data_IF_139398783606
#
_entry.id   IF_139398783606
#
_cell.length_a   1.000
_cell.length_b   1.000
_cell.length_c   1.000
_cell.angle_alpha   90.00
_cell.angle_beta   90.00
_cell.angle_gamma   90.00
#
_symmetry.space_group_name_H-M   'P 1'
#
loop_
_entity.id
_entity.type
_entity.pdbx_description
1 polymer ?
#
# COMPACT_ATOMS: atom_id res chain seq x y z
N UNK A 1 4.74 16.31 0.34
CA UNK A 1 4.08 14.87 -0.15
C UNK A 1 3.97 15.52 -1.79
N UNK A 2 3.01 16.40 -2.45
CA UNK A 2 2.58 16.17 -3.59
C UNK A 2 3.89 17.17 -4.23
N UNK A 3 4.72 17.49 -3.96
CA UNK A 3 6.35 17.97 -4.94
C UNK A 3 7.21 16.74 -5.26
N UNK A 4 6.87 15.47 -4.53
CA UNK A 4 7.83 14.07 -5.06
C UNK A 4 7.11 13.46 -5.64
N UNK A 5 5.86 13.63 -5.72
CA UNK A 5 4.86 12.81 -6.47
C UNK A 5 4.85 13.14 -7.93
N UNK A 6 4.75 14.78 -8.31
CA UNK A 6 4.45 15.13 -9.24
C UNK A 6 5.97 14.90 -9.72
N UNK A 7 7.20 15.07 -9.63
CA UNK A 7 8.58 14.56 -9.58
C UNK A 7 8.67 13.27 -9.85
N UNK A 8 8.20 12.35 -9.49
CA UNK A 8 8.15 10.73 -9.94
C UNK A 8 6.94 10.72 -11.08
N UNK A 9 5.99 11.26 -10.83
CA UNK A 9 4.89 10.72 -12.29
C UNK A 9 5.83 11.13 -13.54
N UNK A 10 6.87 12.98 -13.28
CA UNK A 10 7.09 13.14 -14.74
C UNK A 10 8.14 12.20 -15.03
N UNK A 11 8.71 11.76 -14.47
CA UNK A 11 9.74 10.56 -14.67
C UNK A 11 9.09 9.21 -15.38
N UNK A 12 8.20 8.83 -14.51
CA UNK A 12 8.32 7.86 -15.15
C UNK A 12 7.35 7.76 -16.23
N UNK A 13 6.23 8.76 -16.75
CA UNK A 13 5.53 9.29 -17.84
C UNK A 13 6.70 8.62 -19.25
N UNK A 14 7.87 9.32 -18.98
CA UNK A 14 8.81 9.45 -20.34
C UNK A 14 9.86 8.18 -20.16
N UNK A 15 9.36 7.41 -19.16
CA UNK A 15 10.21 6.29 -19.13
C UNK A 15 9.54 5.02 -20.02
N UNK A 16 9.59 3.68 -19.93
CA UNK A 16 9.10 2.49 -21.17
C UNK A 16 8.65 1.89 -19.98
N UNK A 17 7.09 1.10 -20.38
CA UNK A 17 6.69 0.55 -19.52
C UNK A 17 7.45 -0.60 -18.97
N UNK A 18 8.52 -0.94 -19.21
CA UNK A 18 8.89 -2.16 -18.39
C UNK A 18 9.91 -1.44 -17.58
N UNK A 19 10.30 -0.64 -17.66
CA UNK A 19 11.29 0.51 -16.64
C UNK A 19 9.93 0.93 -15.44
N UNK A 20 8.69 1.20 -15.72
CA UNK A 20 7.60 1.79 -14.79
C UNK A 20 6.76 0.20 -14.13
N UNK A 21 6.95 -1.21 -14.99
CA UNK A 21 6.28 -2.00 -13.79
C UNK A 21 7.58 -3.14 -13.05
N UNK A 22 9.07 -2.67 -13.46
CA UNK A 22 9.87 -3.03 -12.44
C UNK A 22 9.73 -2.02 -11.09
N UNK A 23 9.45 -0.39 -11.22
CA UNK A 23 9.33 0.36 -10.22
C UNK A 23 8.30 -0.32 -9.64
N UNK A 24 6.95 -0.91 -9.96
CA UNK A 24 6.09 -1.10 -9.08
C UNK A 24 6.28 -2.79 -8.73
N UNK A 25 6.81 -3.25 -9.29
CA UNK A 25 7.49 -4.34 -8.57
C UNK A 25 8.29 -4.42 -7.70
N UNK A 26 9.34 -3.66 -7.31
CA UNK A 26 10.25 -3.32 -6.31
C UNK A 26 9.28 -2.46 -5.18
N UNK A 27 8.48 -1.98 -5.78
CA UNK A 27 7.58 -0.81 -4.21
C UNK A 27 6.98 -2.78 -3.38
N UNK A 28 6.39 -3.35 -4.23
CA UNK A 28 5.35 -4.08 -4.13
C UNK A 28 6.47 -5.48 -2.62
N UNK A 29 7.82 -5.43 -3.06
CA UNK A 29 8.87 -6.34 -2.24
C UNK A 29 9.07 -5.43 -1.08
N UNK A 30 9.07 -4.25 -1.25
CA UNK A 30 9.65 -3.64 0.09
C UNK A 30 8.70 -2.84 1.04
N UNK A 31 6.97 -3.18 0.31
CA UNK A 31 6.17 -2.90 0.75
C UNK A 31 6.36 -4.35 1.98
N UNK A 32 6.31 -5.58 0.86
CA UNK A 32 5.72 -7.03 1.90
C UNK A 32 7.03 -7.62 2.65
N UNK A 33 8.33 -7.00 2.61
CA UNK A 33 9.26 -7.99 3.10
C UNK A 33 9.71 -6.51 4.12
N UNK A 34 9.72 -5.26 3.82
CA UNK A 34 10.38 -4.77 5.38
C UNK A 34 9.36 -4.39 5.84
N UNK A 35 7.86 -3.18 5.45
CA UNK A 35 7.32 -2.41 5.89
C UNK A 35 6.42 -3.00 6.96
N UNK A 36 5.63 -4.24 6.33
CA UNK A 36 4.99 -5.11 6.76
C UNK A 36 5.79 -5.63 7.91
N UNK A 37 6.98 -6.49 7.96
CA UNK A 37 7.65 -6.80 8.96
C UNK A 37 7.60 -5.66 9.68
N UNK A 38 8.10 -4.97 9.63
CA UNK A 38 8.58 -3.75 10.49
C UNK A 38 7.17 -3.30 11.48
N UNK A 39 6.17 -3.08 11.12
CA UNK A 39 4.69 -2.68 11.36
C UNK A 39 4.68 -3.94 12.14
N UNK A 40 4.34 -5.01 11.41
CA UNK A 40 4.21 -6.70 12.33
C UNK A 40 4.91 -6.65 14.42
N UNK A 41 6.26 -6.18 13.93
CA UNK A 41 7.04 -6.37 15.29
C UNK A 41 6.68 -5.13 15.88
N UNK A 42 6.12 -3.91 15.48
CA UNK A 42 6.29 -2.82 16.33
C UNK A 42 4.51 -3.33 16.75
N UNK A 43 3.79 -3.23 16.35
CA UNK A 43 2.31 -3.77 16.43
C UNK A 43 2.06 -5.15 17.94
N UNK A 44 3.08 -6.45 17.55
CA UNK A 44 3.29 -7.39 18.10
C UNK A 44 3.81 -6.50 19.92
N UNK A 45 4.88 -6.10 20.26
CA UNK A 45 5.24 -5.06 21.63
C UNK A 45 3.77 -4.39 21.84
N UNK A 46 2.70 -3.76 21.44
CA UNK A 46 1.94 -2.29 22.10
C UNK A 46 1.07 -3.07 22.97
N UNK A 47 0.67 -4.55 23.27
CA UNK A 47 0.01 -4.98 23.97
C UNK A 47 0.42 -4.93 25.53
N UNK A 48 1.99 -4.95 25.59
CA UNK A 48 2.63 -4.92 26.63
C UNK A 48 3.09 -3.32 26.88
N UNK A 49 3.09 -2.55 25.98
CA UNK A 49 3.40 -1.14 26.60
C UNK A 49 2.01 -0.29 27.05
N UNK A 50 1.00 -0.77 26.58
CA UNK A 50 -0.43 0.18 26.40
C UNK A 50 -0.64 0.41 28.04
N UNK A 51 -1.78 1.19 28.37
CA UNK A 51 -2.35 0.89 29.69
C UNK A 51 -4.07 0.04 29.47
N UNK A 52 -3.88 -0.95 30.48
CA UNK A 52 -5.31 -2.03 30.03
C UNK A 52 -6.57 -0.97 29.16
N UNK A 53 -6.54 -0.28 29.78
CA UNK A 53 -7.64 0.57 28.94
C UNK A 53 -8.06 0.75 27.55
N UNK A 54 -6.72 0.71 26.83
CA UNK A 54 -6.46 0.97 25.41
C UNK A 54 -6.57 -0.68 24.60
N UNK A 55 -6.85 -1.23 25.73
CA UNK A 55 -6.87 -2.51 25.20
C UNK A 55 -7.90 -2.68 23.98
N UNK A 56 -9.19 -2.82 24.58
CA UNK A 56 -10.22 -2.42 23.31
C UNK A 56 -9.91 -1.81 21.74
N UNK A 57 -9.47 -0.58 22.52
CA UNK A 57 -9.03 0.07 20.74
C UNK A 57 -7.63 -1.18 20.14
N UNK A 58 -6.88 -1.50 21.03
CA UNK A 58 -5.91 -2.54 20.30
C UNK A 58 -6.44 -3.49 19.63
N UNK A 59 -7.93 -3.54 19.84
CA UNK A 59 -8.56 -5.03 19.36
C UNK A 59 -9.08 -4.88 18.13
N UNK A 60 -9.63 -3.48 18.18
CA UNK A 60 -9.91 -2.73 16.75
C UNK A 60 -9.41 -2.75 15.93
N UNK A 61 -7.75 -2.47 16.16
CA UNK A 61 -6.63 -2.24 15.06
C UNK A 61 -6.04 -3.46 15.38
N UNK A 62 -6.13 -4.26 15.45
CA UNK A 62 -5.40 -5.85 14.99
C UNK A 62 -6.63 -6.38 14.30
N UNK A 63 -8.05 -6.43 14.01
CA UNK A 63 -8.57 -6.62 13.33
C UNK A 63 -8.11 -5.48 11.95
N UNK A 64 -8.68 -4.13 12.11
CA UNK A 64 -8.25 -3.01 10.81
C UNK A 64 -6.90 -3.87 10.16
N UNK A 65 -6.06 -4.21 10.72
CA UNK A 65 -4.48 -4.51 10.34
C UNK A 65 -4.65 -5.73 9.69
N UNK A 66 -4.87 -7.04 9.85
CA UNK A 66 -5.19 -7.94 9.32
C UNK A 66 -6.21 -8.20 8.20
N UNK A 67 -6.95 -7.17 8.41
CA UNK A 67 -8.42 -7.02 7.19
C UNK A 67 -7.23 -6.62 5.90
N UNK A 68 -6.58 -5.17 6.25
CA UNK A 68 -6.06 -4.18 5.43
C UNK A 68 -4.76 -5.08 4.90
N UNK A 69 -4.18 -6.05 5.53
CA UNK A 69 -2.92 -6.98 5.25
C UNK A 69 -3.41 -7.80 4.43
N UNK A 70 -4.23 -8.23 4.82
CA UNK A 70 -4.91 -9.54 3.58
C UNK A 70 -5.14 -8.96 2.10
N UNK A 71 -6.10 -7.65 1.89
CA UNK A 71 -6.52 -7.05 0.43
C UNK A 71 -5.44 -6.74 0.17
N UNK A 72 -4.25 -6.42 0.63
CA UNK A 72 -3.04 -6.09 0.07
C UNK A 72 -2.19 -6.82 -0.80
N UNK A 73 -2.39 -8.09 0.05
CA UNK A 73 -1.48 -9.05 -0.50
C UNK A 73 -2.62 -9.62 -1.50
N UNK A 74 -3.33 -9.92 -1.61
CA UNK A 74 -4.64 -10.65 -2.54
C UNK A 74 -4.38 -9.41 -3.60
N UNK A 75 -4.36 -8.17 -3.49
CA UNK A 75 -3.91 -7.32 -4.57
C UNK A 75 -2.41 -7.37 -5.20
N UNK A 76 -1.61 -7.71 -4.68
CA UNK A 76 -0.48 -7.82 -5.00
C UNK A 76 -0.33 -8.96 -6.39
N UNK A 77 -0.71 -9.93 -5.57
CA UNK A 77 -0.60 -11.04 -6.50
C UNK A 77 -1.57 -11.08 -7.65
N UNK A 78 -2.93 -10.82 -7.53
CA UNK A 78 -3.42 -10.08 -9.15
C UNK A 78 -2.66 -9.22 -9.58
N UNK A 79 -1.96 -8.47 -9.45
CA UNK A 79 -0.76 -7.42 -9.87
C UNK A 79 0.46 -8.32 -10.41
N UNK A 80 0.83 -8.76 -9.97
CA UNK A 80 2.00 -9.92 -10.12
C UNK A 80 1.93 -10.73 -11.77
N UNK A 81 0.22 -11.18 -11.42
CA UNK A 81 -0.51 -11.78 -12.85
C UNK A 81 -0.80 -10.80 -13.57
N UNK A 82 -1.50 -10.07 -13.91
CA UNK A 82 -1.59 -9.45 -14.58
C UNK A 82 -0.46 -8.74 -15.21
N UNK A 83 0.60 -7.85 -14.25
CA UNK A 83 1.58 -7.66 -15.12
C UNK A 83 3.05 -8.18 -15.20
N UNK A 84 2.94 -9.38 -14.67
CA UNK A 84 3.51 -10.37 -15.30
C UNK A 84 3.75 -11.23 -16.36
N UNK A 85 2.36 -10.86 -16.83
CA UNK A 85 1.38 -11.41 -18.33
C UNK A 85 2.28 -10.27 -19.44
N UNK A 86 2.11 -8.72 -18.91
CA UNK A 86 3.01 -7.96 -19.56
C UNK A 86 3.98 -8.18 -20.20
N UNK A 87 4.95 -8.53 -18.65
CA UNK A 87 6.46 -8.68 -19.85
C UNK A 87 6.93 -9.71 -20.34
N UNK A 88 6.06 -10.85 -20.31
CA UNK A 88 6.53 -12.40 -21.09
C UNK A 88 6.06 -12.14 -22.58
N UNK A 89 4.96 -10.97 -22.59
CA UNK A 89 4.22 -11.10 -24.03
C UNK A 89 5.11 -10.00 -25.25
N UNK A 90 6.28 -9.27 -24.02
CA UNK A 90 7.28 -7.81 -25.40
C UNK A 90 6.44 -7.06 -25.47
N UNK A 91 5.43 -6.71 -24.17
CA UNK A 91 4.82 -5.72 -24.17
C UNK A 91 3.10 -5.38 -25.22
N UNK A 92 2.88 -6.64 -25.28
CA UNK A 92 1.81 -6.81 -26.52
C UNK A 92 0.58 -7.27 -25.79
N UNK A 93 1.09 -7.87 -24.64
CA UNK A 93 -0.18 -7.97 -23.96
C UNK A 93 -1.06 -7.03 -23.37
N UNK A 94 -2.06 -6.77 -23.45
CA UNK A 94 -2.53 -5.32 -22.79
C UNK A 94 -4.17 -5.80 -21.63
N UNK A 95 -4.01 -5.20 -20.96
CA UNK A 95 -4.98 -5.29 -19.70
C UNK A 95 -6.46 -4.83 -20.71
N UNK A 96 -7.21 -5.81 -19.93
CA UNK A 96 -8.71 -5.63 -20.67
C UNK A 96 -9.45 -4.22 -19.66
N UNK A 97 -10.23 -3.88 -20.37
CA UNK A 97 -11.01 -2.32 -18.97
C UNK A 97 -11.44 -3.15 -17.87
N UNK A 98 -12.00 -4.35 -17.66
CA UNK A 98 -12.64 -4.90 -17.12
C UNK A 98 -11.67 -5.05 -15.72
N UNK A 99 -10.73 -5.38 -15.91
CA UNK A 99 -9.47 -5.70 -15.11
C UNK A 99 -8.62 -4.85 -14.61
N UNK A 100 -8.29 -3.36 -15.50
CA UNK A 100 -8.11 -2.42 -14.96
C UNK A 100 -8.95 -1.57 -13.73
N UNK A 101 -10.18 -1.60 -14.50
CA UNK A 101 -11.08 -1.01 -13.34
C UNK A 101 -11.24 -1.63 -12.10
N UNK A 102 -11.25 -3.43 -11.99
CA UNK A 102 -10.86 -4.01 -10.81
C UNK A 102 -9.57 -3.47 -10.11
N UNK A 103 -8.59 -3.69 -10.94
CA UNK A 103 -7.32 -2.97 -9.84
C UNK A 103 -7.83 -1.60 -9.37
N UNK A 104 -8.12 -0.58 -10.08
CA UNK A 104 -8.81 0.84 -9.56
C UNK A 104 -9.75 0.80 -8.37
N UNK A 105 -10.71 -0.34 -8.69
CA UNK A 105 -11.62 -0.46 -7.07
C UNK A 105 -10.94 -0.64 -6.33
N UNK A 106 -9.78 -1.70 -6.59
CA UNK A 106 -9.24 -2.24 -5.11
C UNK A 106 -7.95 -1.31 -4.83
N UNK A 107 -7.26 0.14 -5.81
CA UNK A 107 -6.53 0.62 -5.20
C UNK A 107 -7.20 1.65 -4.06
N UNK A 108 -8.80 2.08 -4.66
CA UNK A 108 -9.57 2.98 -3.18
C UNK A 108 -9.48 2.51 -2.08
N UNK A 109 -10.27 1.25 -2.27
CA UNK A 109 -10.55 0.32 -1.05
C UNK A 109 -9.41 0.26 -0.37
N UNK A 110 -7.94 0.05 -0.88
CA UNK A 110 -7.45 -0.19 0.05
C UNK A 110 -6.38 1.39 0.68
N UNK A 111 -6.63 2.33 -0.06
CA UNK A 111 -6.82 4.00 0.70
C UNK A 111 -7.91 3.97 1.71
N UNK A 112 -9.19 3.56 1.52
CA UNK A 112 -10.09 3.88 2.76
C UNK A 112 -9.70 3.25 3.76
N UNK A 113 -9.22 1.26 3.72
CA UNK A 113 -8.91 1.02 4.90
C UNK A 113 -7.82 1.08 5.62
N UNK A 114 -6.68 1.73 4.79
CA UNK A 114 -5.44 2.52 4.95
C UNK A 114 -5.64 3.97 6.42
N UNK A 115 -6.90 4.74 5.67
CA UNK A 115 -7.55 6.22 6.00
C UNK A 115 -7.77 5.48 7.14
N UNK A 116 -8.12 4.93 7.59
CA UNK A 116 -9.26 3.99 8.94
C UNK A 116 -8.51 3.50 9.93
N UNK A 117 -7.31 3.12 9.11
CA UNK A 117 -6.16 2.56 10.35
C UNK A 117 -5.11 3.52 10.97
N UNK A 118 -5.08 4.76 10.22
CA UNK A 118 -4.56 6.00 10.47
C UNK A 118 -5.16 6.67 11.56
N UNK A 119 -6.39 6.63 11.26
CA UNK A 119 -7.41 7.19 12.30
C UNK A 119 -7.64 6.19 13.45
N UNK A 120 -7.42 5.10 13.46
CA UNK A 120 -7.32 4.19 14.47
C UNK A 120 -5.97 4.58 15.52
N UNK A 121 -5.14 4.33 14.98
CA UNK A 121 -3.59 4.27 15.35
C UNK A 121 -3.40 6.03 15.61
N UNK A 122 -3.53 6.83 15.48
CA UNK A 122 -3.91 8.13 15.79
C UNK A 122 -4.35 8.30 17.24
N UNK A 123 -5.80 7.64 17.44
CA UNK A 123 -6.52 7.75 18.58
C UNK A 123 -5.65 7.22 19.86
N UNK A 124 -5.04 5.74 19.38
CA UNK A 124 -4.27 4.99 20.43
C UNK A 124 -3.27 6.20 20.48
N UNK A 125 -2.42 6.42 19.67
CA UNK A 125 -1.15 7.60 20.28
C UNK A 125 -1.44 8.75 20.89
N UNK A 126 -3.06 8.83 21.18
CA UNK A 126 -3.46 10.48 22.04
C UNK A 126 -3.62 9.67 23.48
N UNK A 127 -4.50 8.64 23.25
CA UNK A 127 -4.65 7.52 24.88
C UNK A 127 -3.38 7.15 25.43
N UNK A 128 -2.94 6.29 24.27
CA UNK A 128 -1.89 5.49 25.51
C UNK A 128 -0.64 6.19 25.73
N UNK A 129 -0.01 7.10 24.72
CA UNK A 129 0.88 8.05 24.81
C UNK A 129 2.41 7.44 24.49
N UNK A 130 2.44 6.08 24.18
CA UNK A 130 4.11 5.37 24.49
C UNK A 130 4.18 5.47 23.42
N UNK A 131 5.88 5.52 23.52
CA UNK A 131 6.97 5.72 22.27
C UNK A 131 6.45 4.39 21.35
N UNK A 132 5.97 2.97 21.86
CA UNK A 132 5.64 2.29 20.90
C UNK A 132 4.48 2.45 19.98
N UNK A 133 3.27 2.97 20.85
CA UNK A 133 2.29 3.70 19.98
C UNK A 133 3.16 4.51 18.93
N UNK A 134 3.34 5.55 19.31
CA UNK A 134 4.05 6.70 18.23
C UNK A 134 5.00 5.78 17.26
N UNK A 135 5.99 4.61 17.62
CA UNK A 135 6.69 4.34 16.25
C UNK A 135 5.80 2.96 15.68
N UNK A 136 4.29 3.11 15.91
CA UNK A 136 3.47 1.74 15.46
C UNK A 136 2.84 3.29 14.41
N UNK A 137 2.33 4.11 14.41
CA UNK A 137 1.78 5.31 14.09
C UNK A 137 2.43 5.66 13.05
N UNK A 138 4.11 5.89 13.07
CA UNK A 138 4.46 6.45 12.21
C UNK A 138 4.95 5.20 10.78
N UNK A 139 5.29 4.13 11.91
CA UNK A 139 5.82 2.89 10.13
C UNK A 139 4.19 3.03 9.39
N UNK A 140 2.67 3.46 10.17
CA UNK A 140 1.78 3.14 9.20
C UNK A 140 1.71 4.59 8.03
N UNK A 141 2.33 5.58 8.43
CA UNK A 141 2.21 6.13 7.52
C UNK A 141 3.56 6.49 6.46
N UNK A 142 4.70 5.99 6.69
CA UNK A 142 5.75 5.29 6.28
C UNK A 142 4.62 4.22 5.21
N UNK A 143 4.13 3.53 5.48
CA UNK A 143 3.49 2.80 4.15
C UNK A 143 2.59 3.20 3.53
N UNK A 144 1.49 4.43 4.25
CA UNK A 144 0.52 4.93 3.35
C UNK A 144 1.31 6.15 2.33
N UNK A 145 2.26 6.30 2.48
CA UNK A 145 2.86 7.02 1.64
C UNK A 145 3.17 6.25 0.36
N UNK A 146 4.26 5.28 0.71
CA UNK A 146 5.03 4.79 -0.61
C UNK A 146 3.65 3.81 -1.24
N UNK A 147 2.62 3.51 -0.54
CA UNK A 147 1.39 2.70 -1.15
C UNK A 147 1.06 3.93 -2.33
N UNK A 148 0.71 4.97 -1.32
CA UNK A 148 0.17 6.24 -2.21
C UNK A 148 1.14 6.62 -3.60
N UNK A 149 2.36 6.15 -3.53
CA UNK A 149 3.32 6.87 -4.58
C UNK A 149 2.80 5.74 -5.60
N UNK A 150 3.27 4.67 -5.03
CA UNK A 150 3.34 3.66 -5.70
C UNK A 150 1.67 3.27 -6.82
N UNK A 151 0.32 3.77 -6.07
CA UNK A 151 -1.11 3.22 -6.60
C UNK A 151 -0.64 4.94 -7.85
N UNK A 152 -0.50 5.74 -7.67
CA UNK A 152 0.26 6.63 -8.18
C UNK A 152 0.23 6.40 -9.61
N UNK A 153 1.84 5.89 -9.86
CA UNK A 153 2.20 5.32 -10.78
C UNK A 153 1.96 4.51 -11.38
N UNK A 154 0.67 3.39 -10.88
CA UNK A 154 0.01 2.51 -11.65
C UNK A 154 -0.89 3.33 -12.26
N UNK A 155 -1.69 4.27 -11.48
CA UNK A 155 -2.65 4.67 -12.01
C UNK A 155 -3.37 5.45 -13.06
N UNK A 156 -1.80 6.42 -13.11
CA UNK A 156 -1.48 7.16 -13.86
C UNK A 156 -0.74 7.70 -14.78
N UNK A 157 0.05 6.33 -14.81
CA UNK A 157 1.04 5.48 -15.89
C UNK A 157 1.17 3.97 -16.66
N UNK A 158 0.97 3.55 -15.62
CA UNK A 158 1.02 1.78 -15.97
C UNK A 158 -0.08 1.40 -16.60
N UNK A 159 -1.55 2.00 -16.05
CA UNK A 159 -2.81 0.78 -16.46
C UNK A 159 -2.98 1.84 -17.29
N UNK A 160 -3.10 3.30 -17.82
CA UNK A 160 -3.60 3.91 -18.84
C UNK A 160 -2.39 3.69 -20.24
N UNK A 161 -1.39 3.35 -19.98
CA UNK A 161 -0.12 3.10 -20.80
C UNK A 161 -0.54 1.03 -21.51
N UNK A 162 -1.35 0.67 -20.48
CA UNK A 162 -1.15 -1.18 -20.48
C UNK A 162 -2.71 -1.58 -21.07
N UNK A 163 -3.81 -0.75 -20.79
CA UNK A 163 -4.95 -1.02 -21.43
C UNK A 163 -5.20 -1.33 -22.47
N UNK A 164 -6.23 -2.09 -23.03
CA UNK A 164 -6.71 -2.01 -24.35
C UNK A 164 -7.73 -0.83 -24.46
N UNK A 165 -7.91 0.57 -25.22
CA UNK A 165 -8.96 1.61 -25.89
C UNK A 165 -9.78 0.74 -26.30
#
# INVERSE_FOLDING_TARGET
>A
MQRNAHKLLRRLRTSSLDKVARHVTRAHRLLENDQLTNLQQAFIRLPYTIDPSALILFDEISLALQDFVRELLQHYILEEDVYGECHHSLGTSRIDKATSNRLRYQHQSLQESLSDLQSLTNHLTEVAGTADAHRFHRLLDELADNLHEQILAEDKVLLPRSSLN
#
